data_IF_467101710809
#
_entry.id   IF_467101710809
#
_cell.length_a   1.000
_cell.length_b   1.000
_cell.length_c   1.000
_cell.angle_alpha   90.00
_cell.angle_beta   90.00
_cell.angle_gamma   90.00
#
_symmetry.space_group_name_H-M   'P 1'
#
loop_
_entity.id
_entity.type
_entity.pdbx_description
1 polymer ?
#
# COMPACT_ATOMS: atom_id res chain seq x y z
N UNK A 1 3.51 -3.14 -9.51
CA UNK A 1 2.25 -3.26 -8.18
C UNK A 1 2.61 -2.02 -7.23
N UNK A 2 2.07 -1.09 -6.61
CA UNK A 2 2.04 -0.11 -5.58
C UNK A 2 2.38 -0.71 -4.95
N UNK A 3 3.29 -0.49 -3.64
CA UNK A 3 3.51 -0.28 -1.80
C UNK A 3 3.69 0.54 -1.71
N UNK A 4 2.52 0.68 -0.58
CA UNK A 4 2.84 1.52 0.82
C UNK A 4 3.74 1.34 1.96
N UNK A 5 4.22 2.21 2.44
CA UNK A 5 4.85 2.11 3.64
C UNK A 5 4.60 3.45 4.52
N UNK A 6 3.98 3.01 5.68
CA UNK A 6 3.66 4.04 6.95
C UNK A 6 5.10 4.21 7.52
N UNK A 7 5.37 5.52 7.98
CA UNK A 7 7.35 5.83 8.28
C UNK A 7 7.20 6.83 8.83
N UNK A 8 7.56 7.03 9.84
CA UNK A 8 8.09 8.63 10.34
C UNK A 8 9.62 9.11 9.72
N UNK A 9 10.43 8.57 9.49
CA UNK A 9 11.90 8.37 8.86
C UNK A 9 12.26 8.92 7.76
N UNK A 10 11.13 8.00 6.89
CA UNK A 10 10.99 7.54 5.15
C UNK A 10 12.25 6.96 4.82
N UNK A 11 12.47 5.75 5.53
CA UNK A 11 13.51 4.97 5.71
C UNK A 11 13.34 3.64 6.22
N UNK A 12 12.28 3.36 6.92
CA UNK A 12 11.68 2.47 7.99
C UNK A 12 10.37 2.39 8.21
N UNK A 13 9.56 1.73 8.19
CA UNK A 13 8.30 0.97 8.36
C UNK A 13 8.64 1.14 10.04
N UNK A 14 7.99 2.16 10.54
CA UNK A 14 7.77 2.41 12.08
C UNK A 14 6.98 3.32 12.52
N UNK A 15 5.58 2.78 11.88
CA UNK A 15 4.40 4.28 12.29
C UNK A 15 3.48 3.54 12.38
N UNK A 16 2.73 3.78 13.18
CA UNK A 16 0.95 3.41 13.10
C UNK A 16 0.79 4.14 12.34
N UNK A 17 -0.19 3.43 11.63
CA UNK A 17 -1.24 3.89 10.40
C UNK A 17 -1.73 5.15 10.34
N UNK A 18 -2.51 5.45 11.95
CA UNK A 18 -3.16 6.47 11.97
C UNK A 18 -2.14 7.65 12.10
N UNK A 19 -1.17 7.72 12.58
CA UNK A 19 -0.08 8.85 13.43
C UNK A 19 1.01 8.72 12.16
N UNK A 20 0.84 8.31 11.05
CA UNK A 20 2.03 8.20 9.98
C UNK A 20 2.18 9.57 9.63
N UNK A 21 3.71 10.18 9.79
CA UNK A 21 3.70 11.63 9.03
C UNK A 21 3.74 11.24 7.80
N UNK A 22 4.35 10.08 7.02
CA UNK A 22 4.83 9.93 5.86
C UNK A 22 4.11 8.70 5.27
N UNK A 23 3.19 8.61 3.93
CA UNK A 23 3.61 7.67 3.25
C UNK A 23 4.37 7.25 2.23
N UNK A 24 5.52 6.60 1.92
CA UNK A 24 6.17 6.58 1.08
C UNK A 24 5.78 5.23 -0.26
N UNK A 25 5.57 5.41 -1.08
CA UNK A 25 5.06 4.59 -2.29
C UNK A 25 5.74 4.55 -3.22
N UNK A 26 6.04 2.72 -3.45
CA UNK A 26 7.07 2.23 -4.88
C UNK A 26 6.46 1.41 -4.92
N UNK A 27 6.87 1.30 -6.46
CA UNK A 27 6.42 0.27 -7.79
C UNK A 27 7.54 -0.82 -7.62
N UNK A 28 6.79 -2.16 -7.48
CA UNK A 28 7.55 -3.20 -6.99
C UNK A 28 7.29 -3.96 -8.43
N UNK A 29 8.06 -4.42 -8.89
CA UNK A 29 7.95 -5.99 -10.03
C UNK A 29 8.98 -6.78 -9.61
N UNK A 30 8.87 -7.96 -10.75
CA UNK A 30 9.80 -9.17 -10.41
C UNK A 30 10.65 -8.46 -10.84
N UNK A 31 11.26 -7.57 -11.70
CA UNK A 31 12.51 -6.97 -12.26
C UNK A 31 13.02 -6.44 -11.15
N UNK A 32 12.54 -5.42 -10.30
CA UNK A 32 13.09 -4.20 -9.60
C UNK A 32 12.08 -3.38 -9.16
N UNK A 33 12.48 -2.62 -8.34
CA UNK A 33 11.47 -1.27 -7.74
C UNK A 33 11.87 -0.26 -7.61
N UNK A 34 11.09 0.78 -7.63
CA UNK A 34 11.50 2.39 -7.56
C UNK A 34 10.42 3.13 -6.58
N UNK A 35 11.19 4.21 -6.56
CA UNK A 35 10.30 4.67 -5.56
C UNK A 35 9.65 5.76 -6.53
N UNK A 36 7.89 6.07 -5.90
CA UNK A 36 7.32 6.54 -6.84
C UNK A 36 6.96 8.11 -6.06
N UNK A 37 6.55 8.46 -4.77
CA UNK A 37 6.36 9.43 -4.29
C UNK A 37 6.28 9.01 -2.82
N UNK A 38 6.74 10.27 -1.85
CA UNK A 38 6.55 10.26 -0.74
C UNK A 38 5.26 11.39 0.16
N UNK A 39 3.90 10.80 0.38
CA UNK A 39 2.85 11.87 0.83
C UNK A 39 3.04 12.10 2.25
N UNK A 40 3.50 13.30 2.74
CA UNK A 40 3.32 13.91 4.16
C UNK A 40 2.04 14.54 4.74
N UNK A 41 1.95 14.03 6.03
CA UNK A 41 0.44 13.73 6.51
C UNK A 41 1.06 14.71 8.10
N UNK A 42 -0.14 15.23 8.61
CA UNK A 42 0.20 15.63 9.69
C UNK A 42 -0.35 17.39 10.40
N UNK A 43 0.41 18.27 11.07
CA UNK A 43 -0.14 18.73 11.08
C UNK A 43 -1.65 19.58 11.56
N UNK A 44 -2.42 20.59 11.46
CA UNK A 44 -3.45 21.05 11.44
C UNK A 44 -4.42 19.97 11.80
N UNK A 45 -4.07 19.23 10.59
CA UNK A 45 -5.53 18.22 9.88
C UNK A 45 -5.80 17.02 11.42
N UNK A 46 -4.67 16.84 11.57
CA UNK A 46 -4.56 15.93 12.94
C UNK A 46 -4.80 15.97 14.26
N UNK A 47 -5.01 17.68 14.38
CA UNK A 47 -5.14 18.07 16.05
C UNK A 47 -6.48 19.13 15.79
N UNK A 48 -6.97 19.10 14.60
CA UNK A 48 -8.33 19.50 14.48
C UNK A 48 -9.60 18.86 15.20
N UNK A 49 -9.01 18.13 15.56
CA UNK A 49 -10.35 16.85 15.95
C UNK A 49 -11.22 16.59 14.80
N UNK A 50 -10.38 16.65 13.36
CA UNK A 50 -11.55 15.97 12.35
C UNK A 50 -11.57 14.20 12.56
N UNK A 51 -12.60 13.86 12.23
CA UNK A 51 -13.49 12.43 13.13
C UNK A 51 -12.97 11.94 12.06
N UNK A 52 -12.43 12.01 10.50
CA UNK A 52 -12.04 11.04 9.62
C UNK A 52 -10.97 11.45 8.91
N UNK A 53 -9.64 11.44 10.29
CA UNK A 53 -8.03 11.71 9.54
C UNK A 53 -7.71 10.74 8.96
N UNK A 54 -8.27 9.14 9.12
CA UNK A 54 -7.61 8.59 7.85
C UNK A 54 -8.27 8.54 6.53
N UNK A 55 -9.42 9.87 6.24
CA UNK A 55 -9.93 9.66 4.59
C UNK A 55 -8.82 9.76 3.48
N UNK A 56 -7.84 11.15 4.04
CA UNK A 56 -7.15 11.33 3.59
C UNK A 56 -5.85 10.53 3.03
N UNK A 57 -5.47 9.18 4.00
CA UNK A 57 -4.44 8.87 4.04
C UNK A 57 -4.98 7.44 2.91
N UNK A 58 -6.53 7.09 3.11
CA UNK A 58 -6.67 5.96 2.39
C UNK A 58 -6.69 6.29 0.92
N UNK A 59 -7.38 7.81 0.91
CA UNK A 59 -7.39 8.42 -0.54
C UNK A 59 -5.83 8.35 -1.52
N UNK A 60 -4.91 8.65 -0.34
CA UNK A 60 -3.33 8.18 -1.04
C UNK A 60 -3.29 7.06 -1.60
N UNK A 61 -3.73 5.88 -0.79
CA UNK A 61 -3.13 4.74 -1.13
C UNK A 61 -3.79 3.78 -1.73
N UNK A 62 -5.16 4.10 -2.60
CA UNK A 62 -6.07 3.49 -2.81
C UNK A 62 -6.26 2.62 -4.40
N UNK A 63 -4.71 3.20 -4.73
CA UNK A 63 -3.76 2.47 -5.96
C UNK A 63 -3.07 1.44 -5.90
N UNK A 64 -2.76 1.15 -4.30
CA UNK A 64 -1.55 0.43 -3.62
C UNK A 64 -2.54 -1.07 -3.68
N UNK A 65 -1.19 -2.14 -3.97
CA UNK A 65 -2.00 -3.43 -3.64
C UNK A 65 -1.23 -3.74 -2.20
N UNK A 66 -0.32 -3.07 -1.42
CA UNK A 66 0.15 -3.44 0.07
C UNK A 66 0.02 -2.48 0.61
N UNK A 67 0.48 -2.33 1.49
CA UNK A 67 0.49 -1.43 2.91
C UNK A 67 0.95 -1.92 4.14
N UNK A 68 2.51 -1.71 4.04
CA UNK A 68 3.16 -2.24 5.30
C UNK A 68 3.12 -1.14 6.52
N UNK A 69 2.74 -1.69 7.65
CA UNK A 69 2.68 -0.79 9.05
C UNK A 69 2.87 -1.15 10.10
N UNK A 70 3.66 -0.36 11.43
CA UNK A 70 4.14 -0.78 12.35
C UNK A 70 2.97 -0.71 13.57
N UNK A 71 1.84 -0.66 13.33
CA UNK A 71 0.84 -1.00 13.83
C UNK A 71 -0.57 -0.39 13.04
N UNK A 72 -1.98 -0.77 13.31
CA UNK A 72 -2.91 -0.30 12.77
C UNK A 72 -4.40 -0.70 13.64
N UNK A 73 -4.67 0.46 13.39
CA UNK A 73 -6.05 -0.21 14.13
C UNK A 73 -7.13 -0.66 13.74
N UNK A 74 -8.30 -1.38 14.40
CA UNK A 74 -8.84 -2.20 14.02
C UNK A 74 -9.84 -1.99 12.54
N UNK A 75 -10.73 -1.00 13.02
CA UNK A 75 -11.65 0.21 12.10
C UNK A 75 -10.59 0.65 11.05
N UNK A 76 -9.38 1.01 10.71
CA UNK A 76 -8.35 1.37 9.52
C UNK A 76 -8.49 -0.06 8.71
N UNK A 77 -7.95 -1.05 9.22
CA UNK A 77 -7.59 -1.66 9.05
C UNK A 77 -8.99 -2.78 7.91
N UNK A 78 -10.36 -2.35 8.63
CA UNK A 78 -11.13 -2.94 7.79
C UNK A 78 -11.40 -2.64 6.70
N UNK A 79 -11.19 -1.23 6.79
CA UNK A 79 -11.04 -0.08 5.59
C UNK A 79 -10.08 0.01 4.56
N UNK A 80 -8.86 -0.56 4.64
CA UNK A 80 -7.47 -1.23 3.94
C UNK A 80 -8.11 -2.62 2.76
N UNK A 81 -8.62 -3.29 3.82
CA UNK A 81 -8.85 -4.60 3.42
C UNK A 81 -10.01 -4.25 2.43
N UNK A 82 -11.14 -3.28 2.70
CA UNK A 82 -12.44 -3.57 2.15
C UNK A 82 -11.98 -2.86 0.55
N UNK A 83 -10.83 -2.07 0.74
CA UNK A 83 -10.89 -1.23 -0.40
C UNK A 83 -9.48 -2.21 -1.35
N UNK A 84 -9.50 -3.29 -1.24
CA UNK A 84 -8.44 -4.60 -1.73
C UNK A 84 -7.07 -3.92 -1.43
N UNK A 85 -6.67 -3.68 -0.49
CA UNK A 85 -4.89 -3.28 -0.08
C UNK A 85 -5.15 -4.38 1.11
N UNK A 86 -4.09 -5.12 0.66
CA UNK A 86 -3.42 -5.93 2.01
C UNK A 86 -2.53 -5.34 3.13
N UNK A 87 -2.77 -5.48 4.22
CA UNK A 87 -1.99 -4.52 4.96
C UNK A 87 -1.38 -5.71 5.99
N UNK A 88 -0.13 -5.38 5.79
CA UNK A 88 1.10 -6.27 6.75
C UNK A 88 1.63 -5.21 7.78
N UNK A 89 1.79 -6.39 9.17
CA UNK A 89 2.23 -5.46 10.09
C UNK A 89 3.66 -5.91 10.88
N UNK A 90 4.48 -5.30 10.17
CA UNK A 90 6.15 -5.29 10.66
C UNK A 90 6.07 -5.88 12.31
N UNK A 91 7.41 -6.83 12.87
CA UNK A 91 7.50 -6.58 13.90
C UNK A 91 7.92 -5.80 14.55
N UNK A 92 8.56 -4.68 14.14
CA UNK A 92 9.78 -3.99 14.96
C UNK A 92 9.99 -3.12 13.74
N UNK A 93 10.84 -1.99 13.92
CA UNK A 93 11.13 -0.96 12.60
C UNK A 93 11.69 -1.60 11.73
N UNK A 94 11.94 -1.81 10.48
CA UNK A 94 12.27 -2.25 9.37
C UNK A 94 12.32 -1.93 8.38
N UNK A 95 14.18 -1.40 7.67
CA UNK A 95 14.02 -0.36 6.49
C UNK A 95 12.98 -1.35 5.22
N UNK A 96 13.00 -0.02 4.70
CA UNK A 96 11.65 -0.27 3.74
C UNK A 96 12.95 -0.68 2.40
N UNK A 97 13.59 -0.77 2.01
CA UNK A 97 14.62 -1.27 0.86
C UNK A 97 14.73 -2.69 1.33
N UNK A 98 14.97 -3.07 2.79
CA UNK A 98 15.25 -4.09 2.98
C UNK A 98 13.52 -5.02 2.44
N UNK A 99 12.48 -4.70 3.02
CA UNK A 99 11.36 -5.01 2.57
C UNK A 99 11.13 -5.35 1.04
N UNK A 100 11.51 -4.54 0.59
CA UNK A 100 11.20 -4.34 -1.08
C UNK A 100 12.33 -5.26 -1.75
N UNK A 101 13.47 -5.63 -0.97
CA UNK A 101 14.38 -6.60 -1.44
C UNK A 101 13.69 -8.23 -1.36
N UNK A 102 13.06 -8.17 -0.65
CA UNK A 102 12.26 -9.28 0.28
C UNK A 102 10.76 -9.98 -0.65
N UNK A 103 10.24 -8.82 -0.89
CA UNK A 103 9.29 -8.77 -1.73
C UNK A 103 9.38 -9.01 -3.33
N UNK A 104 10.47 -8.33 -3.55
CA UNK A 104 11.21 -8.72 -5.32
C UNK A 104 11.48 -10.45 -5.30
N UNK A 105 12.22 -10.69 -3.98
CA UNK A 105 12.43 -12.07 -4.16
C UNK A 105 10.94 -13.07 -4.56
N UNK A 106 9.92 -12.50 -3.59
CA UNK A 106 8.93 -13.51 -3.54
C UNK A 106 7.75 -13.16 -4.75
N UNK A 107 8.16 -12.10 -5.36
CA UNK A 107 7.89 -12.11 -6.75
C UNK A 107 8.23 -12.05 -7.88
N UNK A 108 9.81 -13.06 -7.83
CA UNK A 108 10.48 -13.78 -8.71
C UNK A 108 10.11 -15.23 -8.31
N UNK A 109 10.16 -15.50 -7.84
CA UNK A 109 9.62 -16.71 -6.77
C UNK A 109 8.64 -17.46 -7.42
N UNK A 110 7.61 -18.17 -6.26
CA UNK A 110 6.47 -18.38 -6.73
C UNK A 110 5.92 -17.76 -5.14
N UNK A 111 4.82 -16.50 -5.62
CA UNK A 111 4.09 -15.43 -4.64
C UNK A 111 3.54 -16.73 -4.14
N UNK A 112 2.89 -16.11 -2.86
CA UNK A 112 1.59 -16.92 -2.34
C UNK A 112 0.26 -16.54 -2.90
N UNK A 113 -1.12 -17.16 -2.96
CA UNK A 113 -2.08 -16.79 -3.39
C UNK A 113 -2.34 -15.11 -3.25
N UNK A 114 -2.26 -14.89 -1.99
CA UNK A 114 -2.85 -13.32 -1.81
C UNK A 114 -1.97 -12.16 -2.24
N UNK A 115 -0.42 -12.41 -2.83
CA UNK A 115 0.25 -11.56 -3.77
C UNK A 115 -0.41 -11.66 -5.04
N UNK A 116 -0.49 -13.17 -5.59
CA UNK A 116 -0.61 -13.07 -6.85
C UNK A 116 -1.83 -12.34 -7.31
N UNK A 117 -3.04 -12.49 -6.19
CA UNK A 117 -4.05 -11.46 -6.10
C UNK A 117 -3.94 -9.57 -6.18
N UNK A 118 -2.99 -9.29 -5.51
CA UNK A 118 -2.33 -8.03 -5.59
C UNK A 118 -1.66 -8.06 -6.79
N UNK A 119 -1.24 -8.38 -7.34
CA UNK A 119 -0.46 -8.21 -8.33
C UNK A 119 -1.51 -8.04 -9.84
N UNK A 120 -2.96 -9.27 -9.97
CA UNK A 120 -4.09 -9.10 -10.75
C UNK A 120 -4.61 -7.92 -10.33
N UNK A 121 -4.80 -7.41 -8.78
CA UNK A 121 -5.32 -5.65 -8.76
C UNK A 121 -4.58 -4.81 -9.30
N UNK A 122 -3.67 -4.85 -9.67
CA UNK A 122 -2.27 -3.84 -10.56
C UNK A 122 -3.29 -3.74 -12.03
N UNK A 123 -3.21 -4.90 -12.16
CA UNK A 123 -3.36 -5.29 -14.06
C UNK A 123 -4.84 -5.19 -14.09
N UNK A 124 -5.81 -5.52 -13.22
CA UNK A 124 -7.09 -4.83 -13.57
C UNK A 124 -7.20 -3.30 -13.36
N UNK A 125 -6.54 -2.70 -12.70
CA UNK A 125 -6.69 -1.08 -12.47
C UNK A 125 -5.71 -0.72 -13.48
N UNK A 126 -5.57 -1.52 -14.87
CA UNK A 126 -4.54 -0.68 -15.93
C UNK A 126 -5.64 -0.35 -16.95
N UNK A 127 -5.77 0.37 -17.50
CA UNK A 127 -7.14 0.37 -18.29
C UNK A 127 -6.87 -0.02 -19.56
N UNK A 128 -7.86 -1.09 -20.27
CA UNK A 128 -7.50 -1.57 -21.33
C UNK A 128 -8.37 -1.32 -22.73
N UNK A 129 -8.53 -1.51 -22.13
CA UNK A 129 -9.30 -1.27 -22.72
C UNK A 129 -9.93 -1.71 -23.21
N UNK A 130 -10.63 -2.34 -22.89
CA UNK A 130 -10.63 -2.47 -23.27
C UNK A 130 -11.73 -3.13 -23.33
N UNK A 131 -11.49 -3.27 -23.03
CA UNK A 131 -11.95 -3.98 -22.80
C UNK A 131 -13.08 -4.03 -23.16
N UNK A 132 -13.27 -4.73 -22.92
CA UNK A 132 -13.50 -5.04 -22.36
C UNK A 132 -13.88 -4.94 -22.79
N UNK A 133 -14.33 -5.22 -22.68
CA UNK A 133 -14.59 -5.97 -22.66
C UNK A 133 -14.59 -6.50 -22.16
N UNK A 134 -15.03 -7.17 -22.49
CA UNK A 134 -15.60 -6.87 -22.23
C UNK A 134 -15.84 -7.38 -21.62
N UNK A 135 -16.13 -7.99 -22.15
CA UNK A 135 -16.51 -7.86 -21.75
C UNK A 135 -17.35 -8.25 -21.57
N UNK A 136 -16.79 -8.33 -21.52
CA UNK A 136 -16.69 -8.00 -20.59
C UNK A 136 -17.49 -8.74 -20.42
N UNK A 137 -17.32 -9.17 -20.93
CA UNK A 137 -17.87 -8.94 -20.55
C UNK A 137 -18.15 -9.27 -20.42
N UNK A 138 -18.16 -10.21 -20.75
CA UNK A 138 -18.34 -9.98 -20.41
C UNK A 138 -18.64 -10.54 -20.40
N UNK A 139 -18.64 -10.48 -20.67
CA UNK A 139 -19.46 -11.01 -20.26
C UNK A 139 -19.47 -10.98 -20.61
#
# INVERSE_FOLDING_TARGET
MKVAFSTQDRQRVDAHFGWAKNLSIYEATPEGYHFVENLEFGGKLEEDGDEDKLAPKLAAIHDCAILYVAAIGGSAAARVVAAKIHPIKVAQPEPILDILDKLQEVLRGTPPPWLRKALLKDQAATPTFEDEDEAHHDR
#
